data_IF_265522539889
#
_entry.id   IF_265522539889
#
_cell.length_a   1.000
_cell.length_b   1.000
_cell.length_c   1.000
_cell.angle_alpha   90.00
_cell.angle_beta   90.00
_cell.angle_gamma   90.00
#
_symmetry.space_group_name_H-M   'P 1'
#
loop_
_entity.id
_entity.type
_entity.pdbx_description
1 polymer ?
#
# COMPACT_ATOMS: atom_id res chain seq x y z
N UNK A 1 -0.66 3.81 11.41
CA UNK A 1 -0.89 4.19 10.47
C UNK A 1 -1.92 3.70 10.06
N UNK A 2 -2.49 2.55 10.24
CA UNK A 2 -3.94 1.77 9.65
C UNK A 2 -4.50 2.53 10.23
N UNK A 3 -5.19 2.89 11.27
CA UNK A 3 -6.34 3.47 12.17
C UNK A 3 -6.52 5.30 11.47
N UNK A 4 -5.20 5.93 11.14
CA UNK A 4 -5.72 7.08 10.46
C UNK A 4 -5.85 6.85 8.71
N UNK A 5 -5.44 5.95 8.20
CA UNK A 5 -6.07 5.81 6.44
C UNK A 5 -7.15 5.24 6.90
N UNK A 6 -8.00 4.38 7.73
CA UNK A 6 -9.41 4.30 7.77
C UNK A 6 -10.28 5.84 8.28
N UNK A 7 -9.70 6.38 9.03
CA UNK A 7 -10.12 7.93 9.46
C UNK A 7 -10.25 8.42 8.53
N UNK A 8 -9.57 8.60 7.64
CA UNK A 8 -9.10 9.44 6.44
C UNK A 8 -10.00 9.30 5.41
N UNK A 9 -9.88 8.01 5.27
CA UNK A 9 -11.06 7.29 4.02
C UNK A 9 -12.66 7.50 4.55
N UNK A 10 -12.89 7.79 5.69
CA UNK A 10 -13.87 7.60 6.18
C UNK A 10 -14.47 9.45 6.72
N UNK A 11 -13.56 10.07 6.35
CA UNK A 11 -14.30 11.38 6.18
C UNK A 11 -14.50 11.84 4.67
N UNK A 12 -13.97 11.10 3.81
CA UNK A 12 -14.51 11.75 2.29
C UNK A 12 -15.50 10.32 1.85
N UNK A 13 -15.46 9.38 1.77
CA UNK A 13 -16.27 8.45 1.51
C UNK A 13 -17.85 8.24 2.45
N UNK A 14 -17.38 8.33 3.71
CA UNK A 14 -18.44 7.87 4.51
C UNK A 14 -18.66 6.50 4.86
N UNK A 15 -17.27 5.73 4.27
CA UNK A 15 -17.40 4.36 4.04
C UNK A 15 -16.72 3.64 5.09
N UNK A 16 -16.15 2.55 5.79
CA UNK A 16 -15.55 1.95 6.67
C UNK A 16 -16.18 0.37 6.56
N UNK A 17 -15.03 -0.36 6.53
CA UNK A 17 -14.56 -1.65 6.55
C UNK A 17 -13.63 -2.27 8.00
N UNK A 18 -14.13 -3.17 8.68
CA UNK A 18 -13.75 -3.79 9.77
C UNK A 18 -13.08 -5.24 10.19
N UNK A 19 -12.08 -5.56 10.53
CA UNK A 19 -11.45 -7.13 10.39
C UNK A 19 -10.70 -7.15 9.83
N UNK A 20 -9.90 -6.29 9.10
CA UNK A 20 -8.69 -6.53 8.58
C UNK A 20 -7.78 -7.09 9.03
N UNK A 21 -6.68 -8.08 8.35
CA UNK A 21 -5.76 -8.43 8.73
C UNK A 21 -4.65 -7.74 7.58
N UNK A 22 -3.35 -7.20 8.41
CA UNK A 22 -1.95 -7.25 7.52
C UNK A 22 -1.10 -8.72 7.18
N UNK A 23 -0.70 -9.00 6.02
CA UNK A 23 -0.11 -9.98 6.06
C UNK A 23 1.58 -9.57 5.03
N UNK A 24 2.86 -9.77 5.20
CA UNK A 24 3.66 -9.65 4.89
C UNK A 24 4.18 -10.76 4.26
N UNK A 25 4.38 -10.84 2.32
CA UNK A 25 4.92 -11.91 1.83
C UNK A 25 6.20 -11.43 0.79
N UNK A 26 6.94 -11.81 0.02
CA UNK A 26 7.66 -12.00 -0.65
C UNK A 26 6.88 -12.34 -1.84
N UNK A 27 6.71 -11.07 -2.78
CA UNK A 27 5.35 -11.22 -3.86
C UNK A 27 6.56 -11.35 -5.30
N UNK A 28 8.24 -11.22 -5.14
CA UNK A 28 9.01 -10.68 -6.08
C UNK A 28 8.87 -9.30 -6.27
N UNK A 29 9.70 -8.94 -7.21
CA UNK A 29 9.57 -7.93 -8.47
C UNK A 29 9.97 -8.22 -9.77
N UNK A 30 10.04 -7.51 -10.86
CA UNK A 30 10.20 -7.46 -12.19
C UNK A 30 10.34 -6.44 -12.83
N UNK A 31 11.70 -6.27 -14.05
CA UNK A 31 11.44 -4.95 -14.36
C UNK A 31 10.43 -4.74 -15.40
N UNK A 32 9.57 -5.27 -15.31
CA UNK A 32 7.94 -4.67 -16.40
C UNK A 32 6.98 -4.30 -14.87
N UNK A 33 7.36 -4.16 -13.54
CA UNK A 33 6.69 -4.22 -12.40
C UNK A 33 6.79 -4.74 -11.56
N UNK A 34 6.19 -4.22 -10.48
CA UNK A 34 5.78 -5.15 -9.17
C UNK A 34 4.38 -4.96 -8.50
N UNK A 35 3.81 -5.92 -7.61
CA UNK A 35 2.84 -5.78 -7.12
C UNK A 35 3.31 -4.99 -5.45
N UNK A 36 3.02 -3.80 -5.20
CA UNK A 36 2.86 -3.42 -3.81
C UNK A 36 2.48 -3.78 -2.77
N UNK A 37 0.88 -3.85 -2.67
CA UNK A 37 0.18 -5.01 -2.33
C UNK A 37 -1.26 -5.69 -2.88
N UNK A 38 -2.20 -5.97 -2.13
CA UNK A 38 -2.56 -7.04 -2.95
C UNK A 38 -3.64 -7.05 -1.75
N UNK A 39 -5.29 -6.94 -1.72
CA UNK A 39 -6.55 -8.01 -1.54
C UNK A 39 -6.92 -8.64 -2.44
N UNK A 40 -7.70 -9.32 -1.89
CA UNK A 40 -8.49 -10.42 -2.60
C UNK A 40 -9.93 -9.99 -1.99
N UNK A 41 -10.66 -10.13 -3.31
CA UNK A 41 -12.50 -9.81 -3.13
C UNK A 41 -12.82 -10.48 -2.04
N UNK A 42 -13.69 -10.36 -1.62
CA UNK A 42 -14.48 -11.58 -0.15
C UNK A 42 -13.62 -11.78 0.92
N UNK A 43 -11.89 -11.65 0.34
CA UNK A 43 -10.99 -11.99 1.87
C UNK A 43 -11.14 -10.62 2.89
N UNK A 44 -10.71 -11.15 3.92
CA UNK A 44 -10.05 -9.77 4.70
C UNK A 44 -8.53 -9.38 4.92
N UNK A 45 -7.58 -9.87 4.52
CA UNK A 45 -6.36 -9.94 4.51
C UNK A 45 -6.11 -8.86 3.19
N UNK A 46 -5.44 -7.52 3.65
CA UNK A 46 -4.19 -7.30 2.73
C UNK A 46 -2.72 -7.82 2.85
N UNK A 47 -2.29 -7.69 1.86
CA UNK A 47 -1.02 -8.42 1.79
C UNK A 47 -0.33 -7.42 1.16
N UNK A 48 1.09 -7.16 1.88
CA UNK A 48 2.28 -6.32 1.33
C UNK A 48 3.52 -6.96 0.60
N UNK A 49 4.12 -6.23 -0.12
CA UNK A 49 5.17 -7.02 -0.96
C UNK A 49 6.35 -6.92 -0.07
N UNK A 50 6.79 -7.36 1.07
CA UNK A 50 8.32 -7.15 1.93
C UNK A 50 9.63 -7.12 0.23
N UNK A 51 9.41 -7.52 -0.30
CA UNK A 51 10.46 -6.93 -1.39
C UNK A 51 10.59 -5.74 -2.10
N UNK A 52 9.48 -5.50 -1.99
CA UNK A 52 9.53 -3.83 -2.93
C UNK A 52 9.51 -3.15 -1.85
N UNK A 53 9.04 -3.55 0.00
CA UNK A 53 9.40 -2.67 0.74
C UNK A 53 10.82 -2.78 1.07
N UNK A 54 11.16 -3.91 0.86
CA UNK A 54 12.82 -3.85 1.31
C UNK A 54 13.73 -3.11 0.38
N UNK A 55 13.71 -2.92 -1.00
CA UNK A 55 14.11 -2.17 -2.53
C UNK A 55 13.95 -0.54 -1.44
N UNK A 56 12.72 -0.60 -1.49
CA UNK A 56 12.36 0.96 -1.03
C UNK A 56 12.87 1.78 -0.18
N UNK A 57 12.89 0.87 1.13
CA UNK A 57 13.76 1.48 2.53
C UNK A 57 15.39 1.47 2.40
N UNK A 58 15.58 0.91 1.26
CA UNK A 58 17.17 0.67 0.93
C UNK A 58 17.93 1.64 0.20
N UNK A 59 16.84 2.30 -0.52
CA UNK A 59 16.80 3.14 -1.54
C UNK A 59 16.48 4.74 -0.85
N UNK A 60 15.54 5.06 -0.30
CA UNK A 60 15.14 6.01 0.37
C UNK A 60 15.73 6.31 1.75
N UNK A 61 16.91 4.81 2.01
CA UNK A 61 17.58 5.47 3.45
C UNK A 61 19.00 5.84 2.96
N UNK A 62 19.47 5.48 1.58
CA UNK A 62 20.65 5.72 0.85
C UNK A 62 20.66 7.19 0.54
N UNK A 63 19.60 7.43 0.00
CA UNK A 63 19.22 9.09 -0.45
C UNK A 63 18.57 10.12 0.75
N UNK A 64 18.75 9.62 1.83
CA UNK A 64 18.01 10.60 3.05
C UNK A 64 16.83 10.98 3.12
N UNK A 65 15.44 10.39 2.32
CA UNK A 65 14.43 10.55 2.11
C UNK A 65 13.15 9.47 2.89
N UNK A 66 14.26 9.25 3.98
CA UNK A 66 13.25 8.01 4.62
C UNK A 66 11.75 8.43 5.15
N UNK A 67 11.34 9.60 5.00
CA UNK A 67 9.86 9.93 4.92
C UNK A 67 8.90 9.41 4.04
N UNK A 68 10.08 9.09 2.61
CA UNK A 68 9.00 9.03 1.05
C UNK A 68 8.62 7.13 1.90
N UNK A 69 9.40 6.33 2.50
CA UNK A 69 8.84 5.11 2.76
C UNK A 69 7.51 4.79 3.66
N UNK A 70 7.89 6.21 4.54
CA UNK A 70 6.23 5.81 5.52
C UNK A 70 4.88 6.27 4.03
N UNK A 71 5.22 7.12 3.92
CA UNK A 71 4.10 7.84 3.34
C UNK A 71 3.87 6.89 1.42
N UNK A 72 4.78 5.98 1.37
CA UNK A 72 4.82 4.74 0.25
C UNK A 72 3.93 3.86 1.02
N UNK A 73 4.17 3.08 2.09
CA UNK A 73 3.47 2.02 2.91
C UNK A 73 1.77 2.94 3.04
N UNK A 74 1.53 4.12 3.32
CA UNK A 74 0.39 4.98 3.80
C UNK A 74 -0.56 4.36 2.02
N UNK A 75 0.56 5.41 0.96
CA UNK A 75 -0.33 5.03 -0.05
C UNK A 75 -1.27 3.43 -0.68
N UNK A 76 -0.13 2.44 0.00
CA UNK A 76 -0.58 1.58 -0.82
C UNK A 76 -1.73 0.87 0.15
N UNK A 77 -1.27 0.85 1.30
CA UNK A 77 -2.40 0.76 2.43
C UNK A 77 -4.03 0.80 1.84
N UNK A 78 -3.37 2.49 2.26
CA UNK A 78 -4.63 3.36 1.52
C UNK A 78 -5.42 2.55 0.18
N UNK A 79 -4.69 2.44 -0.56
CA UNK A 79 -5.04 1.63 -2.05
C UNK A 79 -5.91 0.56 -1.63
N UNK A 80 -5.72 -0.25 -1.08
CA UNK A 80 -5.62 -2.18 -0.64
C UNK A 80 -7.00 -1.57 0.29
N UNK A 81 -7.14 -0.55 1.02
CA UNK A 81 -8.39 -0.57 2.08
C UNK A 81 -9.06 0.06 1.07
N UNK A 82 -9.39 0.64 0.07
CA UNK A 82 -10.20 1.17 -1.15
C UNK A 82 -10.62 0.07 -1.85
N UNK A 83 -9.96 -0.72 -2.46
CA UNK A 83 -10.71 -2.20 -2.97
C UNK A 83 -10.99 -3.23 -1.97
N UNK A 84 -10.69 -2.53 -0.32
CA UNK A 84 -11.43 -3.82 0.67
C UNK A 84 -13.00 -3.11 0.61
N UNK A 85 -13.31 -1.72 0.46
CA UNK A 85 -14.79 -1.18 0.48
C UNK A 85 -15.69 -1.47 -0.60
N UNK A 86 -14.79 -2.53 -1.64
CA UNK A 86 -15.91 -3.15 -2.74
C UNK A 86 -15.65 -2.25 -4.29
N UNK A 87 -14.46 -1.25 -4.12
CA UNK A 87 -14.11 -0.54 -5.55
C UNK A 87 -13.14 -1.99 -6.01
N UNK A 88 -13.38 -2.33 -6.49
CA UNK A 88 -12.46 -4.07 -7.18
C UNK A 88 -11.59 -3.43 -8.67
N UNK A 89 -12.71 -2.51 -9.55
CA UNK A 89 -12.28 -2.32 -10.91
C UNK A 89 -11.27 -1.50 -10.49
N UNK A 90 -9.65 -1.87 -11.02
CA UNK A 90 -8.14 -1.21 -10.21
C UNK A 90 -7.96 0.17 -11.07
N UNK A 91 -9.07 0.83 -12.22
CA UNK A 91 -8.64 2.11 -12.81
C UNK A 91 -9.87 2.96 -11.45
N UNK A 92 -10.87 2.45 -10.74
CA UNK A 92 -11.74 2.93 -10.04
C UNK A 92 -11.09 2.93 -9.03
N UNK A 93 -10.48 1.76 -8.53
CA UNK A 93 -9.40 2.34 -7.66
C UNK A 93 -8.86 3.47 -7.37
N UNK A 94 -8.34 3.44 -8.23
CA UNK A 94 -6.99 4.48 -8.37
C UNK A 94 -7.61 6.08 -8.35
N UNK A 95 -8.98 5.77 -9.75
CA UNK A 95 -9.54 7.25 -8.96
C UNK A 95 -10.31 7.76 -8.05
N UNK A 96 -10.57 7.05 -7.10
CA UNK A 96 -11.25 7.05 -5.93
C UNK A 96 -10.01 7.10 -4.63
N UNK A 97 -8.65 6.30 -4.82
CA UNK A 97 -7.62 6.85 -4.16
C UNK A 97 -7.08 8.40 -4.13
N UNK A 98 -7.03 8.67 -5.56
CA UNK A 98 -6.58 9.48 -5.85
C UNK A 98 -7.59 11.02 -5.56
N UNK A 99 -8.77 10.83 -5.58
CA UNK A 99 -9.42 11.65 -4.83
C UNK A 99 -9.79 12.08 -3.36
N UNK A 100 -9.91 10.76 -2.69
CA UNK A 100 -9.52 10.75 -1.47
C UNK A 100 -8.11 11.12 -0.97
N UNK A 101 -7.19 10.83 -1.46
CA UNK A 101 -5.78 11.73 -1.47
C UNK A 101 -5.83 13.33 -1.73
N UNK A 102 -6.56 13.79 -2.56
CA UNK A 102 -6.90 15.33 -3.17
C UNK A 102 -7.08 16.28 -1.85
N UNK A 103 -8.65 15.27 -1.18
CA UNK A 103 -9.49 15.80 -0.31
C UNK A 103 -8.64 16.06 1.02
N UNK A 104 -7.63 14.62 1.43
CA UNK A 104 -6.96 14.84 2.51
C UNK A 104 -5.73 15.98 2.44
N UNK A 105 -4.57 15.56 1.21
CA UNK A 105 -3.10 16.27 1.43
C UNK A 105 -3.48 16.95 0.40
N UNK A 106 -2.20 18.20 0.52
CA UNK A 106 -1.87 19.22 -0.05
C UNK A 106 -1.26 18.44 -1.75
N UNK A 107 -0.84 19.48 -2.69
CA UNK A 107 -0.81 18.71 -4.22
C UNK A 107 0.93 18.53 -4.27
N UNK A 108 1.72 19.13 -3.16
CA UNK A 108 2.90 18.54 -3.28
C UNK A 108 3.28 17.75 -2.01
N UNK A 109 2.31 17.04 -1.47
CA UNK A 109 2.61 16.04 -0.44
C UNK A 109 2.97 14.65 -1.59
N UNK A 110 3.90 13.87 -0.49
CA UNK A 110 4.22 12.71 -1.54
C UNK A 110 3.42 11.82 -1.90
N UNK A 111 2.50 11.50 -0.70
CA UNK A 111 1.23 10.37 -1.08
C UNK A 111 0.30 11.27 -2.55
N UNK A 112 0.24 12.32 -2.12
CA UNK A 112 -0.65 12.70 -3.82
C UNK A 112 0.47 13.18 -4.96
N UNK A 113 1.41 13.03 -5.10
CA UNK A 113 2.30 12.70 -6.24
C UNK A 113 2.36 11.46 -6.50
N UNK A 114 2.39 10.26 -5.37
CA UNK A 114 2.07 8.77 -5.95
C UNK A 114 0.81 8.29 -6.46
N UNK A 115 -0.36 8.95 -6.01
CA UNK A 115 -1.88 9.01 -6.49
C UNK A 115 -1.75 9.61 -7.79
N UNK A 116 -1.16 10.67 -8.13
CA UNK A 116 -1.06 11.75 -9.17
C UNK A 116 -0.45 10.70 -10.99
N UNK A 117 1.11 10.66 -10.07
CA UNK A 117 1.88 9.94 -10.99
C UNK A 117 2.55 8.59 -10.92
N UNK A 118 1.77 7.96 -9.95
CA UNK A 118 2.08 6.48 -9.59
C UNK A 118 3.55 6.22 -8.50
N UNK A 119 3.37 5.25 -8.35
CA UNK A 119 4.70 4.86 -7.42
C UNK A 119 6.01 5.10 -7.78
N UNK A 120 6.04 4.82 -8.93
CA UNK A 120 7.45 4.92 -9.96
C UNK A 120 8.10 6.13 -9.68
N UNK A 121 7.25 7.04 -9.75
CA UNK A 121 7.71 8.59 -9.52
C UNK A 121 8.84 9.11 -8.71
N UNK A 122 8.92 7.76 -7.62
CA UNK A 122 9.89 8.42 -6.45
C UNK A 122 11.08 7.12 -6.60
N UNK A 123 10.47 6.23 -6.96
CA UNK A 123 11.23 4.72 -7.67
C UNK A 123 11.73 4.13 -8.87
N UNK A 124 11.84 5.35 -9.72
CA UNK A 124 12.40 4.69 -10.85
C UNK A 124 13.13 3.89 -11.77
N UNK A 125 13.77 3.14 -10.16
CA UNK A 125 14.64 1.54 -10.53
C UNK A 125 13.48 0.63 -10.53
N UNK A 126 12.61 1.05 -10.64
CA UNK A 126 11.32 -0.23 -10.75
C UNK A 126 10.88 0.25 -12.36
N UNK A 127 11.45 0.97 -12.77
CA UNK A 127 10.92 1.45 -14.43
C UNK A 127 11.98 0.94 -15.33
N UNK A 128 13.11 1.21 -14.68
CA UNK A 128 14.40 1.15 -15.54
C UNK A 128 15.37 -0.01 -15.06
N UNK A 129 14.72 -0.33 -14.25
CA UNK A 129 15.91 -1.69 -13.56
C UNK A 129 16.27 -2.51 -14.87
N UNK A 130 17.79 -3.35 -14.86
CA UNK A 130 18.19 -3.84 -15.75
C UNK A 130 17.89 -5.58 -15.84
N UNK A 131 17.34 -6.13 -16.90
CA UNK A 131 16.80 -7.11 -16.87
C UNK A 131 17.06 -8.60 -16.05
N UNK A 132 18.35 -8.34 -15.42
CA UNK A 132 18.74 -9.28 -14.14
C UNK A 132 17.81 -8.49 -13.26
N UNK A 133 16.76 -7.40 -12.54
CA UNK A 133 16.70 -6.90 -11.85
C UNK A 133 15.26 -7.54 -11.51
N UNK A 134 15.08 -9.24 -11.41
CA UNK A 134 13.77 -9.22 -11.32
C UNK A 134 14.41 -10.47 -10.38
N UNK A 135 13.43 -10.49 -8.87
CA UNK A 135 13.53 -11.08 -7.97
C UNK A 135 12.19 -11.71 -8.03
N UNK A 136 12.65 -13.37 -8.29
CA UNK A 136 11.13 -14.29 -8.36
C UNK A 136 10.88 -14.28 -6.70
N UNK A 137 9.50 -14.32 -6.85
CA UNK A 137 9.01 -14.84 -5.22
C UNK A 137 9.48 -16.43 -5.06
N UNK A 138 9.97 -16.37 -3.50
CA UNK A 138 10.86 -17.72 -2.89
C UNK A 138 10.07 -18.99 -3.34
N UNK A 139 10.07 -20.26 -3.98
CA UNK A 139 9.09 -20.82 -4.17
C UNK A 139 8.33 -21.53 -2.82
N UNK A 140 8.70 -21.35 -1.74
CA UNK A 140 8.46 -21.25 0.15
C UNK A 140 7.75 -19.94 0.34
N UNK A 141 7.52 -19.36 -0.21
CA UNK A 141 6.84 -17.97 0.71
C UNK A 141 6.05 -18.44 1.48
N UNK A 142 6.48 -17.51 2.57
CA UNK A 142 5.20 -17.97 3.76
C UNK A 142 4.82 -15.89 3.85
N UNK A 143 3.54 -16.46 4.84
CA UNK A 143 2.43 -14.99 5.41
C UNK A 143 2.93 -14.60 6.21
N UNK A 144 3.87 -13.89 6.87
CA UNK A 144 3.76 -13.06 8.35
C UNK A 144 3.14 -12.34 8.78
N UNK A 145 1.64 -12.61 9.74
CA UNK A 145 0.49 -12.39 10.36
C UNK A 145 1.11 -10.65 11.09
N UNK A 146 0.50 -9.77 10.90
CA UNK A 146 1.10 -8.85 11.83
C UNK A 146 -0.47 -8.58 12.83
N UNK A 147 0.05 -8.89 13.77
CA UNK A 147 -0.77 -9.22 15.09
C UNK A 147 -1.49 -7.59 15.71
N UNK A 148 -2.73 -7.84 15.41
CA UNK A 148 -3.68 -6.38 15.99
C UNK A 148 -3.88 -5.07 15.15
N UNK A 149 -3.57 -5.31 13.20
CA UNK A 149 -3.15 -4.49 12.53
C UNK A 149 -4.59 -3.63 12.52
N UNK A 150 -6.04 -4.27 12.81
CA UNK A 150 -7.05 -3.51 13.18
C UNK A 150 -7.46 -3.26 14.30
N UNK A 151 -6.86 -2.40 15.13
CA UNK A 151 -7.02 -2.43 16.35
C UNK A 151 -8.88 -1.62 16.96
N UNK A 152 -8.81 -0.44 16.15
CA UNK A 152 -10.34 0.38 16.17
C UNK A 152 -11.93 -0.68 15.86
N UNK A 153 -11.50 -1.87 15.14
CA UNK A 153 -12.84 -2.56 15.49
C UNK A 153 -12.77 -3.74 16.32
N UNK A 154 -12.36 -3.59 17.40
CA UNK A 154 -12.68 -4.41 18.94
C UNK A 154 -12.29 -3.80 19.96
N UNK A 155 -13.62 -2.98 20.27
CA UNK A 155 -14.15 -2.62 21.11
C UNK A 155 -14.68 -3.72 22.73
N UNK A 156 -13.96 -4.05 23.29
CA UNK A 156 -14.03 -5.13 24.21
C UNK A 156 -15.33 -4.37 25.19
N UNK A 157 -16.67 -5.13 24.90
CA UNK A 157 -17.69 -4.54 25.76
C UNK A 157 -17.03 -4.45 27.02
N UNK A 158 -16.86 -3.99 28.02
CA UNK A 158 -16.42 -3.94 29.50
C UNK A 158 -17.78 -3.55 30.30
#
# INVERSE_FOLDING_TARGET
MFERIKRDVYKVLKQRRAGLNLGFVDMGMSPQGFIGGMFFSGGTMILMNTRALQVLLDDTSRRGMSEISEQYVYHVLMHEYVHSLGYLDERTCRDVTAYITHEIYPHNHPITIMADRGIGVYFPQFIYAPENFAFKPPQDSSIELVKGFDRGSTTYFT
#
